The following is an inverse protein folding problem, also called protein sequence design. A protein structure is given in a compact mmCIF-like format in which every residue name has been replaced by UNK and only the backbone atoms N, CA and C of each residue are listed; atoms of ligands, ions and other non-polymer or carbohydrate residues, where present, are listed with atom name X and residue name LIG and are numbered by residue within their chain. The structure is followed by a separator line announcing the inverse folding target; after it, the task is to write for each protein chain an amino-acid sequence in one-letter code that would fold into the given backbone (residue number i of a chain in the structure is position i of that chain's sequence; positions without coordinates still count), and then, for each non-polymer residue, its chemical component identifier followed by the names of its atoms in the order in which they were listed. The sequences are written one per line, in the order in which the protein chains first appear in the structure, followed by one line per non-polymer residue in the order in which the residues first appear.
data_IF_992298895356
#
_entry.id   IF_992298895356
#
_cell.length_a   1.000
_cell.length_b   1.000
_cell.length_c   1.000
_cell.angle_alpha   90.00
_cell.angle_beta   90.00
_cell.angle_gamma   90.00
#
_symmetry.space_group_name_H-M   'P 1'
#
loop_
_entity.id
_entity.type
_entity.pdbx_description
1 polymer ?
#
# COMPACT_ATOMS: atom_id res chain seq x y z
N UNK A 1 22.05 -21.07 -28.67
CA UNK A 1 21.93 -20.02 -27.62
C UNK A 1 22.55 -20.43 -26.62
N UNK A 2 24.00 -19.93 -26.26
CA UNK A 2 24.43 -20.45 -24.88
C UNK A 2 24.40 -20.05 -23.28
N UNK A 3 24.19 -20.92 -22.33
CA UNK A 3 24.10 -19.84 -21.02
C UNK A 3 25.39 -19.34 -20.87
N UNK A 4 26.53 -19.58 -21.09
CA UNK A 4 27.28 -18.25 -21.58
C UNK A 4 27.06 -17.04 -21.40
N UNK A 5 26.67 -16.82 -22.29
CA UNK A 5 25.64 -15.62 -23.36
C UNK A 5 25.06 -14.80 -22.16
N UNK A 6 24.25 -15.86 -21.64
CA UNK A 6 23.52 -15.29 -20.48
C UNK A 6 24.10 -14.72 -19.65
N UNK A 7 25.29 -15.52 -19.00
CA UNK A 7 25.75 -14.91 -17.78
C UNK A 7 26.61 -13.78 -18.26
N UNK A 8 26.92 -13.55 -19.37
CA UNK A 8 27.80 -12.42 -20.13
C UNK A 8 26.87 -10.99 -19.59
N UNK A 9 25.11 -11.37 -20.19
CA UNK A 9 24.64 -10.24 -20.33
C UNK A 9 24.24 -9.96 -18.80
N UNK A 10 23.83 -10.84 -17.58
CA UNK A 10 24.03 -10.69 -16.53
C UNK A 10 25.28 -9.55 -15.53
N UNK A 11 26.58 -9.83 -16.34
CA UNK A 11 27.35 -9.28 -15.90
C UNK A 11 27.17 -7.89 -15.74
N UNK A 12 27.09 -7.85 -17.48
CA UNK A 12 26.91 -6.36 -17.98
C UNK A 12 25.64 -5.80 -17.35
N UNK A 13 24.39 -6.17 -17.02
CA UNK A 13 23.63 -5.53 -16.05
C UNK A 13 23.61 -5.17 -15.25
N UNK A 14 24.39 -6.21 -14.18
CA UNK A 14 25.04 -5.64 -12.73
C UNK A 14 26.07 -4.49 -12.98
N UNK A 15 26.79 -4.18 -14.06
CA UNK A 15 27.33 -3.20 -14.38
C UNK A 15 26.78 -1.72 -14.75
N UNK A 16 25.72 -2.19 -15.01
CA UNK A 16 24.83 -1.14 -15.07
C UNK A 16 24.47 -1.03 -16.90
N UNK A 17 24.52 -1.47 -17.89
CA UNK A 17 23.92 -1.86 -19.17
C UNK A 17 22.71 -2.03 -18.97
N UNK A 18 22.19 -0.90 -20.19
CA UNK A 18 20.31 -1.25 -20.44
C UNK A 18 19.96 -2.31 -22.02
N UNK A 19 21.13 -2.87 -22.24
CA UNK A 19 20.94 -3.47 -23.20
C UNK A 19 19.90 -4.78 -23.69
N UNK A 20 19.01 -4.37 -24.03
CA UNK A 20 17.93 -5.40 -24.19
C UNK A 20 18.90 -7.20 -24.58
N UNK A 21 17.75 -7.66 -23.94
CA UNK A 21 18.06 -9.43 -24.12
C UNK A 21 18.40 -9.80 -25.80
N UNK A 22 17.84 -9.11 -26.85
CA UNK A 22 17.41 -9.61 -28.06
C UNK A 22 18.60 -9.47 -28.95
N UNK A 23 19.57 -7.65 -28.36
CA UNK A 23 20.16 -6.93 -29.01
C UNK A 23 22.00 -7.39 -28.66
N UNK A 24 21.85 -8.27 -27.45
CA UNK A 24 22.82 -8.74 -26.61
C UNK A 24 23.80 -9.26 -27.74
N UNK A 25 25.05 -9.45 -27.95
CA UNK A 25 25.93 -9.95 -28.87
C UNK A 25 25.84 -11.69 -28.39
N UNK A 26 25.75 -12.48 -29.80
CA UNK A 26 25.59 -13.62 -29.57
C UNK A 26 26.95 -14.37 -30.23
N UNK A 27 27.86 -14.01 -30.65
CA UNK A 27 29.36 -14.31 -31.11
C UNK A 27 30.24 -14.51 -30.39
N UNK A 28 29.73 -15.00 -29.18
CA UNK A 28 30.61 -15.69 -27.86
C UNK A 28 31.59 -14.37 -27.56
N UNK A 29 31.53 -13.43 -28.01
CA UNK A 29 32.36 -12.39 -27.78
C UNK A 29 31.51 -11.63 -26.34
N UNK A 30 30.48 -12.29 -25.88
CA UNK A 30 29.72 -11.63 -24.51
C UNK A 30 29.47 -13.19 -23.91
N UNK A 31 30.03 -13.84 -23.77
CA UNK A 31 30.02 -15.09 -22.94
C UNK A 31 30.67 -14.52 -21.76
N UNK A 32 30.04 -14.61 -20.71
CA UNK A 32 30.49 -14.22 -19.33
C UNK A 32 30.44 -15.50 -18.16
N UNK A 33 31.61 -15.73 -17.16
CA UNK A 33 31.41 -16.41 -16.55
C UNK A 33 29.93 -16.55 -14.82
N UNK A 34 30.10 -17.44 -14.51
CA UNK A 34 29.02 -17.63 -13.70
C UNK A 34 28.95 -16.89 -12.40
N UNK A 35 27.93 -15.98 -12.53
CA UNK A 35 27.83 -15.02 -11.00
C UNK A 35 27.65 -15.93 -9.89
N UNK A 36 27.09 -16.96 -9.89
CA UNK A 36 25.74 -17.92 -8.80
C UNK A 36 26.29 -19.08 -9.43
N UNK A 37 25.56 -19.80 -8.36
CA UNK A 37 25.29 -21.80 -8.41
C UNK A 37 24.53 -21.51 -9.63
N UNK A 38 22.96 -21.09 -9.92
CA UNK A 38 21.72 -20.97 -10.88
C UNK A 38 22.28 -19.51 -11.17
N UNK A 39 21.77 -19.48 -13.18
CA UNK A 39 20.88 -18.68 -14.00
C UNK A 39 20.43 -17.71 -12.97
N UNK A 40 20.21 -16.58 -13.12
CA UNK A 40 19.11 -15.72 -12.40
C UNK A 40 17.99 -16.15 -13.73
N UNK A 41 16.80 -15.57 -13.17
CA UNK A 41 15.19 -16.10 -14.30
C UNK A 41 15.29 -14.33 -14.74
N UNK A 42 14.39 -14.70 -15.98
CA UNK A 42 14.12 -13.65 -16.81
C UNK A 42 13.57 -12.39 -16.33
N UNK A 43 12.81 -12.65 -14.71
CA UNK A 43 12.26 -11.32 -14.26
C UNK A 43 13.24 -10.74 -13.77
N UNK A 44 14.32 -11.23 -13.13
CA UNK A 44 15.26 -10.87 -12.39
C UNK A 44 16.43 -9.90 -13.22
N UNK A 45 16.80 -10.49 -14.41
CA UNK A 45 17.53 -9.21 -15.15
C UNK A 45 16.44 -8.89 -15.78
N UNK A 46 14.76 -8.85 -16.24
CA UNK A 46 13.82 -7.79 -16.76
C UNK A 46 14.12 -6.93 -16.10
N UNK A 47 14.01 -6.78 -14.67
CA UNK A 47 14.08 -6.13 -13.40
C UNK A 47 15.09 -5.03 -13.39
N UNK A 48 15.94 -5.57 -13.35
CA UNK A 48 17.41 -4.74 -13.48
C UNK A 48 17.68 -4.21 -14.82
N UNK A 49 17.25 -4.44 -15.51
CA UNK A 49 17.46 -3.85 -16.91
C UNK A 49 16.75 -2.66 -16.71
N UNK A 50 15.34 -2.69 -16.55
CA UNK A 50 14.44 -1.37 -16.42
C UNK A 50 14.90 -0.36 -15.47
N UNK A 51 15.32 -1.18 -14.10
CA UNK A 51 15.99 -0.54 -12.77
C UNK A 51 17.63 0.25 -13.10
N UNK A 52 18.60 -0.42 -14.27
CA UNK A 52 19.59 0.62 -14.74
C UNK A 52 19.00 1.71 -15.96
N UNK A 53 18.07 1.37 -16.69
CA UNK A 53 17.03 2.95 -17.43
C UNK A 53 16.48 3.55 -16.48
N UNK A 54 15.75 3.16 -15.41
CA UNK A 54 15.27 4.08 -14.69
C UNK A 54 16.53 5.23 -13.93
N UNK A 55 17.44 4.93 -13.42
CA UNK A 55 19.17 5.15 -13.11
C UNK A 55 19.76 5.88 -13.79
N UNK A 56 20.04 5.79 -15.32
CA UNK A 56 20.41 6.31 -16.24
C UNK A 56 19.66 7.61 -16.32
N UNK A 57 18.13 7.41 -16.17
CA UNK A 57 17.00 8.90 -17.07
C UNK A 57 17.34 9.75 -15.44
N UNK A 58 17.73 9.30 -14.76
CA UNK A 58 18.03 9.94 -13.18
C UNK A 58 19.47 10.58 -13.05
N UNK A 59 20.19 10.17 -14.36
CA UNK A 59 21.41 11.09 -14.06
C UNK A 59 22.55 9.88 -13.13
N UNK A 60 21.90 8.75 -12.34
CA UNK A 60 22.47 7.87 -11.62
C UNK A 60 23.07 6.45 -11.99
N UNK A 61 23.44 6.14 -11.26
CA UNK A 61 24.01 4.36 -11.82
C UNK A 61 22.91 3.32 -10.38
N UNK A 62 22.59 2.27 -10.47
CA UNK A 62 22.37 1.16 -9.90
C UNK A 62 23.53 1.16 -9.11
N UNK A 63 23.96 0.95 -7.43
CA UNK A 63 24.86 0.25 -7.06
C UNK A 63 24.94 -1.04 -7.06
N UNK A 64 26.07 -1.09 -7.22
CA UNK A 64 26.04 -2.97 -7.34
C UNK A 64 25.85 -3.85 -6.62
N UNK A 65 25.86 -3.34 -5.00
CA UNK A 65 25.01 -4.26 -3.95
C UNK A 65 23.08 -3.99 -4.26
N UNK A 66 23.11 -3.45 -4.65
CA UNK A 66 21.43 -3.80 -5.30
C UNK A 66 21.11 -4.25 -6.25
N UNK A 67 22.10 -4.30 -7.67
CA UNK A 67 22.23 -5.00 -8.59
C UNK A 67 22.31 -6.65 -7.70
N UNK A 68 22.85 -6.83 -7.20
CA UNK A 68 23.87 -8.31 -6.46
C UNK A 68 21.84 -8.76 -5.80
N UNK A 69 21.55 -7.71 -5.00
CA UNK A 69 20.33 -8.31 -4.32
C UNK A 69 19.24 -8.40 -5.46
N UNK A 70 19.13 -7.59 -6.55
CA UNK A 70 18.30 -8.16 -7.65
C UNK A 70 18.17 -9.51 -8.18
N UNK A 71 20.03 -9.89 -8.84
CA UNK A 71 20.02 -10.97 -9.44
C UNK A 71 19.68 -12.20 -8.26
N UNK A 72 20.17 -11.68 -7.03
CA UNK A 72 20.07 -12.75 -6.25
C UNK A 72 18.43 -13.30 -5.67
N UNK A 73 17.70 -12.16 -5.69
CA UNK A 73 15.67 -12.32 -5.47
C UNK A 73 15.39 -13.22 -5.93
N UNK A 74 14.54 -14.01 -4.80
CA UNK A 74 13.11 -14.86 -4.95
C UNK A 74 11.75 -13.88 -5.91
N UNK A 75 11.03 -14.80 -6.29
CA UNK A 75 9.79 -14.67 -6.95
C UNK A 75 9.17 -14.91 -5.99
N UNK A 76 7.88 -13.51 -5.69
CA UNK A 76 7.06 -14.29 -4.53
C UNK A 76 5.83 -14.80 -5.41
N UNK A 77 5.25 -15.11 -4.36
CA UNK A 77 3.57 -15.19 -4.57
C UNK A 77 3.49 -17.13 -4.86
N UNK A 78 2.63 -17.46 -4.38
CA UNK A 78 2.15 -19.26 -4.01
C UNK A 78 2.63 -19.85 -5.53
N UNK A 79 3.01 -20.79 -5.84
CA UNK A 79 3.41 -21.83 -6.91
C UNK A 79 3.88 -20.92 -8.12
N UNK A 80 3.80 -20.13 -8.02
CA UNK A 80 5.23 -19.40 -8.89
C UNK A 80 6.29 -19.55 -8.96
N UNK A 81 7.60 -19.84 -9.67
CA UNK A 81 9.05 -19.91 -9.90
C UNK A 81 9.62 -18.69 -10.94
N UNK A 82 10.75 -18.81 -10.70
CA UNK A 82 11.44 -18.21 -12.06
C UNK A 82 10.78 -18.62 -13.02
N UNK A 83 10.96 -17.45 -14.19
CA UNK A 83 10.79 -17.80 -15.79
C UNK A 83 12.47 -18.39 -16.34
N UNK A 84 12.50 -19.26 -16.83
CA UNK A 84 13.54 -19.21 -17.95
C UNK A 84 13.64 -18.99 -18.83
N UNK A 85 15.13 -18.04 -19.16
CA UNK A 85 15.68 -17.17 -20.09
C UNK A 85 15.72 -17.57 -21.51
N UNK A 86 14.70 -17.12 -22.18
CA UNK A 86 14.54 -17.70 -23.34
C UNK A 86 16.11 -17.97 -24.34
N UNK A 87 16.97 -19.18 -25.15
CA UNK A 87 18.01 -19.56 -25.19
C UNK A 87 18.84 -19.65 -24.29
N UNK A 88 18.97 -19.32 -23.19
CA UNK A 88 20.00 -19.71 -22.13
C UNK A 88 20.03 -21.17 -22.26
N UNK A 89 19.21 -22.46 -22.14
CA UNK A 89 19.37 -23.52 -21.75
C UNK A 89 17.95 -24.13 -23.14
N UNK A 90 18.31 -25.47 -23.19
CA UNK A 90 17.86 -26.68 -24.28
C UNK A 90 16.09 -26.18 -23.61
N UNK A 91 14.80 -26.09 -24.18
CA UNK A 91 13.88 -26.04 -23.62
C UNK A 91 13.06 -27.16 -23.32
N UNK A 92 12.89 -27.41 -21.78
CA UNK A 92 12.54 -28.43 -21.06
C UNK A 92 11.42 -28.86 -21.30
N UNK A 93 10.82 -30.36 -21.23
CA UNK A 93 9.54 -30.46 -21.81
C UNK A 93 8.51 -30.52 -20.65
N UNK A 94 9.13 -29.99 -19.59
CA UNK A 94 7.90 -29.51 -18.37
C UNK A 94 8.23 -28.49 -17.88
N UNK A 95 7.36 -27.58 -17.07
CA UNK A 95 8.00 -26.14 -16.66
C UNK A 95 7.38 -24.98 -17.43
N UNK A 96 7.30 -23.52 -17.15
CA UNK A 96 7.15 -22.72 -17.68
C UNK A 96 7.87 -22.22 -18.84
N UNK A 97 7.37 -21.99 -19.72
CA UNK A 97 8.15 -21.49 -21.05
C UNK A 97 9.45 -20.54 -21.21
N UNK A 98 10.56 -20.51 -21.74
CA UNK A 98 11.84 -19.46 -21.42
C UNK A 98 11.16 -18.03 -22.11
N UNK A 99 11.35 -16.94 -21.90
CA UNK A 99 10.59 -15.90 -21.97
C UNK A 99 11.76 -15.06 -22.41
N UNK A 100 11.36 -13.72 -23.04
CA UNK A 100 12.34 -12.73 -23.58
C UNK A 100 11.93 -11.62 -22.20
N UNK A 101 12.86 -11.03 -21.36
CA UNK A 101 12.76 -10.24 -20.39
C UNK A 101 12.10 -8.90 -20.74
N UNK A 102 12.48 -8.62 -21.92
CA UNK A 102 12.02 -7.40 -22.47
C UNK A 102 10.32 -7.42 -22.91
N UNK A 103 9.61 -8.39 -23.12
CA UNK A 103 8.25 -8.84 -23.06
C UNK A 103 7.51 -9.01 -22.42
N UNK A 104 8.27 -9.40 -20.86
CA UNK A 104 7.84 -9.83 -19.77
C UNK A 104 6.66 -8.30 -19.47
N UNK A 105 5.31 -8.89 -18.87
CA UNK A 105 4.42 -7.61 -18.68
C UNK A 105 5.16 -7.36 -17.34
N UNK A 106 4.51 -6.37 -16.97
CA UNK A 106 4.84 -5.18 -15.28
C UNK A 106 4.78 -5.92 -14.34
N UNK A 107 3.42 -6.75 -14.22
CA UNK A 107 3.04 -7.64 -12.89
C UNK A 107 4.18 -8.68 -13.05
N UNK A 108 4.67 -9.43 -13.75
CA UNK A 108 5.81 -10.32 -13.56
C UNK A 108 6.75 -9.80 -12.54
N UNK A 109 7.48 -8.54 -13.13
CA UNK A 109 8.50 -7.40 -12.11
C UNK A 109 8.38 -7.27 -11.01
N UNK A 110 6.64 -6.58 -11.14
CA UNK A 110 6.20 -6.29 -9.45
C UNK A 110 6.21 -7.29 -8.36
N UNK A 111 6.25 -8.92 -8.93
CA UNK A 111 6.48 -9.70 -7.90
C UNK A 111 7.94 -9.69 -6.98
N UNK A 112 9.23 -9.87 -8.28
CA UNK A 112 10.33 -9.55 -7.55
C UNK A 112 10.25 -7.86 -6.92
N UNK A 113 10.33 -6.81 -7.08
CA UNK A 113 10.30 -5.62 -6.58
C UNK A 113 9.61 -5.97 -5.55
N UNK A 114 8.15 -6.40 -5.40
CA UNK A 114 7.00 -5.95 -3.96
C UNK A 114 8.21 -7.22 -3.19
N UNK A 115 8.94 -8.29 -3.39
CA UNK A 115 9.94 -8.87 -2.71
C UNK A 115 11.12 -8.28 -1.78
N UNK A 116 11.37 -7.65 -2.75
CA UNK A 116 13.43 -6.52 -2.13
C UNK A 116 12.55 -5.77 -1.52
N UNK A 117 10.89 -4.59 -1.78
CA UNK A 117 10.67 -3.75 -0.82
C UNK A 117 10.25 -4.00 0.45
N UNK A 118 10.22 -5.81 0.46
CA UNK A 118 9.44 -5.79 1.73
C UNK A 118 10.58 -6.38 2.66
N UNK A 119 11.59 -6.59 2.21
CA UNK A 119 12.75 -7.45 2.65
C UNK A 119 13.41 -5.75 3.54
N UNK A 120 13.20 -4.81 2.70
CA UNK A 120 13.80 -3.28 3.52
C UNK A 120 12.84 -2.92 4.35
N UNK A 121 11.62 -3.29 4.23
CA UNK A 121 10.29 -2.90 5.13
C UNK A 121 10.61 -4.19 6.13
N UNK A 122 11.14 -5.12 6.43
CA UNK A 122 11.45 -6.00 7.50
C UNK A 122 12.59 -5.48 8.14
N UNK A 123 13.77 -5.25 7.18
CA UNK A 123 14.77 -4.92 8.23
C UNK A 123 14.77 -3.70 9.00
N UNK A 124 13.70 -3.05 8.71
CA UNK A 124 13.38 -2.02 9.92
C UNK A 124 12.56 -2.20 11.11
N UNK A 125 11.98 -3.54 10.86
CA UNK A 125 11.46 -3.88 12.01
C UNK A 125 12.28 -4.35 13.18
N UNK A 126 11.91 -3.76 14.82
CA UNK A 126 12.75 -3.71 15.63
C UNK A 126 13.62 -2.68 15.44
N UNK A 127 13.60 -1.31 15.08
CA UNK A 127 14.31 -0.43 15.06
C UNK A 127 13.91 0.71 16.40
N UNK A 128 14.37 0.54 17.84
CA UNK A 128 13.95 0.92 18.77
C UNK A 128 13.13 2.31 18.39
N UNK A 129 11.69 2.05 18.48
CA UNK A 129 10.75 3.50 18.91
C UNK A 129 11.91 3.86 19.98
N UNK A 130 11.73 5.76 19.69
CA UNK A 130 12.43 6.78 20.57
C UNK A 130 11.60 6.58 21.22
N UNK A 131 11.78 6.36 22.77
CA UNK A 131 11.37 6.50 24.05
C UNK A 131 10.72 8.42 23.95
N UNK A 132 9.26 8.15 24.07
CA UNK A 132 8.63 9.62 24.34
C UNK A 132 9.40 10.16 25.20
N UNK A 133 10.09 11.65 24.74
CA UNK A 133 10.37 12.90 25.74
C UNK A 133 9.74 13.32 27.37
N UNK A 134 9.89 13.61 27.72
CA UNK A 134 9.62 14.07 29.35
C UNK A 134 8.52 14.89 28.53
N UNK A 135 8.72 15.70 28.04
CA UNK A 135 8.11 16.60 27.25
C UNK A 135 6.60 16.13 26.16
N UNK A 136 7.31 15.11 25.59
CA UNK A 136 5.72 14.05 25.28
C UNK A 136 5.19 13.35 25.92
N UNK A 137 5.43 12.99 27.04
CA UNK A 137 4.44 12.18 27.74
C UNK A 137 4.09 13.44 28.45
N UNK A 138 4.82 14.62 29.24
CA UNK A 138 3.67 15.71 29.77
C UNK A 138 2.56 16.34 28.66
N UNK A 139 2.91 16.32 27.24
CA UNK A 139 1.53 16.56 26.51
C UNK A 139 0.70 15.20 26.63
N UNK A 140 1.16 14.07 26.11
CA UNK A 140 0.25 12.67 26.13
C UNK A 140 -0.69 12.68 27.88
N UNK A 141 -0.02 13.34 28.80
CA UNK A 141 -0.75 13.20 29.89
C UNK A 141 -2.15 13.69 30.09
N UNK A 142 -3.18 13.18 30.01
CA UNK A 142 -4.94 13.92 30.05
C UNK A 142 -4.74 14.60 31.23
N UNK A 143 -5.23 15.80 30.75
CA UNK A 143 -5.99 16.65 31.75
C UNK A 143 -7.26 16.47 32.15
N UNK A 144 -7.48 16.37 33.56
CA UNK A 144 -8.90 15.51 33.94
C UNK A 144 -9.97 16.80 33.57
N UNK A 145 -9.68 17.65 32.97
CA UNK A 145 -10.97 19.09 32.46
C UNK A 145 -11.34 18.44 30.81
N UNK A 146 -9.96 17.46 30.33
CA UNK A 146 -10.74 17.40 28.75
C UNK A 146 -11.62 16.00 28.44
N UNK A 147 -12.33 16.61 27.60
CA UNK A 147 -13.48 15.65 27.49
C UNK A 147 -13.35 14.37 27.23
N UNK A 148 -14.12 13.15 27.35
CA UNK A 148 -13.31 11.87 27.06
C UNK A 148 -14.42 11.30 25.78
N UNK A 149 -12.97 10.80 24.63
CA UNK A 149 -13.38 10.81 23.41
C UNK A 149 -12.99 9.31 22.87
N UNK A 150 -13.17 9.11 21.71
CA UNK A 150 -12.94 7.78 20.94
C UNK A 150 -13.28 8.26 19.44
N UNK A 151 -12.49 8.36 18.39
CA UNK A 151 -12.59 8.43 17.28
C UNK A 151 -12.96 6.82 16.71
N UNK A 152 -13.67 6.81 16.55
CA UNK A 152 -14.07 5.22 15.19
C UNK A 152 -14.66 5.47 14.29
N UNK A 153 -14.08 4.69 13.07
CA UNK A 153 -14.63 4.30 11.48
C UNK A 153 -13.40 3.34 10.52
N UNK A 154 -13.34 4.26 9.68
CA UNK A 154 -12.84 3.65 8.71
C UNK A 154 -11.24 4.03 8.97
N UNK A 155 -10.41 2.60 9.48
CA UNK A 155 -9.01 2.63 9.79
C UNK A 155 -8.33 3.64 9.34
N UNK A 156 -8.39 3.87 8.26
CA UNK A 156 -6.87 4.60 7.49
C UNK A 156 -7.30 6.14 8.21
N UNK A 157 -8.73 6.54 7.87
CA UNK A 157 -8.86 7.75 8.49
C UNK A 157 -8.83 8.45 10.00
N UNK A 158 -9.90 7.32 10.34
CA UNK A 158 -9.71 7.61 11.86
C UNK A 158 -8.31 6.88 12.66
N UNK A 159 -7.24 6.10 12.17
CA UNK A 159 -5.78 6.66 12.98
C UNK A 159 -5.10 7.83 12.47
N UNK A 160 -5.10 8.26 11.34
CA UNK A 160 -4.48 9.54 11.15
C UNK A 160 -5.19 10.79 11.85
N UNK A 161 -6.95 10.85 12.53
CA UNK A 161 -7.22 11.39 13.47
C UNK A 161 -7.18 11.16 14.86
N UNK A 162 -6.93 10.28 15.27
CA UNK A 162 -6.06 9.60 16.53
C UNK A 162 -4.56 10.04 16.89
N UNK A 163 -3.73 9.99 15.82
CA UNK A 163 -2.21 10.28 15.31
C UNK A 163 -2.08 11.78 15.95
N UNK A 164 -2.93 12.51 14.85
CA UNK A 164 -2.55 13.99 15.10
C UNK A 164 -3.75 14.60 16.25
N UNK A 165 -4.96 14.16 16.95
CA UNK A 165 -5.11 14.73 18.54
C UNK A 165 -4.17 14.08 19.35
N UNK A 166 -3.38 12.68 19.25
CA UNK A 166 -2.44 12.77 19.98
C UNK A 166 -1.59 13.48 20.25
N UNK A 167 -0.69 13.90 19.33
CA UNK A 167 0.32 14.83 18.67
C UNK A 167 0.42 16.53 19.00
N UNK A 168 -1.30 16.64 19.39
CA UNK A 168 -2.03 18.50 19.72
C UNK A 168 -2.09 17.99 21.57
N UNK A 169 -1.58 16.72 21.76
CA UNK A 169 -1.62 17.19 23.23
C UNK A 169 -3.24 16.67 23.90
N UNK A 170 -4.06 15.73 23.02
CA UNK A 170 -5.62 15.23 23.04
C UNK A 170 -5.90 14.10 22.86
N UNK A 171 -4.56 12.52 23.66
CA UNK A 171 -4.96 11.33 23.51
C UNK A 171 -6.57 11.00 23.86
N UNK A 172 -7.07 10.06 22.84
CA UNK A 172 -8.20 9.63 22.94
C UNK A 172 -8.45 8.43 24.23
N UNK A 173 -9.82 8.66 24.97
CA UNK A 173 -9.93 7.49 25.93
C UNK A 173 -10.35 8.60 27.12
N UNK A 174 -10.68 7.57 28.27
CA UNK A 174 -11.10 8.84 29.78
C UNK A 174 -12.00 7.68 29.88
N UNK A 175 -13.01 8.18 31.04
CA UNK A 175 -14.31 7.69 31.94
C UNK A 175 -15.25 7.63 31.01
N UNK A 176 -16.11 7.00 30.29
CA UNK A 176 -17.41 7.04 29.82
C UNK A 176 -17.26 7.86 28.34
N UNK A 177 -16.49 7.56 27.59
CA UNK A 177 -16.07 8.48 26.16
C UNK A 177 -17.14 8.44 25.03
N UNK A 178 -17.35 9.60 24.71
CA UNK A 178 -18.03 9.24 23.40
C UNK A 178 -17.23 9.38 22.48
N UNK A 179 -17.99 8.06 21.74
CA UNK A 179 -17.36 7.91 20.27
C UNK A 179 -18.15 8.53 19.10
N UNK A 180 -17.34 9.25 18.52
CA UNK A 180 -17.17 9.86 17.27
C UNK A 180 -16.82 9.16 15.88
N UNK A 181 -17.44 8.46 15.48
CA UNK A 181 -17.65 7.91 14.14
C UNK A 181 -17.22 8.51 12.79
N UNK A 182 -16.13 8.65 12.24
CA UNK A 182 -16.02 9.20 10.84
C UNK A 182 -16.54 8.41 9.95
N UNK A 183 -17.04 9.24 9.15
CA UNK A 183 -18.26 9.44 7.91
C UNK A 183 -17.88 9.82 6.86
N UNK A 184 -18.06 9.27 5.39
CA UNK A 184 -17.36 10.17 4.52
C UNK A 184 -18.86 9.82 3.00
N UNK A 185 -18.83 10.23 2.12
CA UNK A 185 -19.33 9.89 1.06
C UNK A 185 -19.02 8.19 0.94
N UNK A 186 -19.84 7.26 0.17
CA UNK A 186 -19.38 6.37 0.45
C UNK A 186 -18.23 5.79 -0.32
N UNK A 187 -17.99 5.82 -1.25
CA UNK A 187 -17.19 6.11 -2.39
C UNK A 187 -15.61 6.04 -2.10
N UNK A 188 -16.04 7.39 -1.02
CA UNK A 188 -14.75 7.94 -0.72
C UNK A 188 -14.14 7.01 0.87
N UNK A 189 -15.26 6.41 1.58
CA UNK A 189 -15.38 4.90 2.49
C UNK A 189 -14.78 3.66 2.08
N UNK A 190 -15.06 3.26 0.68
CA UNK A 190 -14.80 2.18 -0.23
C UNK A 190 -13.12 2.28 -0.13
N UNK A 191 -12.74 3.96 -1.00
CA UNK A 191 -11.49 4.16 -1.32
C UNK A 191 -10.54 3.92 0.50
N UNK A 192 -10.88 4.35 1.09
CA UNK A 192 -10.24 4.27 2.46
C UNK A 192 -10.30 2.83 3.29
N UNK A 193 -11.34 2.22 2.88
CA UNK A 193 -11.87 0.71 3.46
C UNK A 193 -10.85 0.00 2.61
N UNK A 194 -10.23 -0.10 1.41
CA UNK A 194 -9.39 -0.57 0.21
C UNK A 194 -7.80 -0.15 0.59
N UNK A 195 -7.43 0.71 1.08
CA UNK A 195 -6.38 1.86 1.58
C UNK A 195 -5.76 1.03 2.71
N UNK A 196 -6.80 0.92 3.76
CA UNK A 196 -6.44 0.14 4.86
C UNK A 196 -6.48 -1.07 4.91
N UNK A 197 -7.04 -1.53 4.05
CA UNK A 197 -6.94 -3.27 3.90
C UNK A 197 -5.34 -3.67 3.15
N UNK A 198 -5.24 -2.72 1.84
CA UNK A 198 -3.75 -2.84 1.69
C UNK A 198 -2.58 -2.64 2.61
N UNK A 199 -2.29 -1.60 3.36
CA UNK A 199 -1.99 -1.97 4.94
C UNK A 199 -2.12 -2.62 5.91
N UNK A 200 -2.60 -3.71 5.69
CA UNK A 200 -2.85 -4.38 6.54
C UNK A 200 -2.84 -5.80 6.53
N UNK A 201 -2.74 -6.19 5.57
CA UNK A 201 -2.86 -7.76 5.07
C UNK A 201 -2.56 -8.09 3.46
N UNK A 202 -2.46 -7.03 2.68
CA UNK A 202 -2.62 -7.17 1.02
C UNK A 202 -4.34 -7.36 0.78
N UNK A 203 -4.40 -8.06 -0.36
CA UNK A 203 -5.34 -8.95 -0.79
C UNK A 203 -6.09 -8.22 -2.56
N UNK A 204 -6.81 -8.22 -2.92
CA UNK A 204 -7.58 -7.89 -3.96
C UNK A 204 -7.29 -7.00 -4.36
N UNK A 205 -7.06 -7.43 -6.01
CA UNK A 205 -6.88 -5.98 -6.80
C UNK A 205 -7.76 -4.76 -6.27
N UNK A 206 -8.17 -3.25 -6.73
CA UNK A 206 -9.30 -2.61 -6.54
C UNK A 206 -10.75 -3.06 -7.50
N UNK A 207 -10.15 -3.28 -8.31
CA UNK A 207 -11.00 -4.56 -9.36
C UNK A 207 -12.39 -5.49 -8.43
N UNK A 208 -11.02 -6.23 -8.42
CA UNK A 208 -11.50 -7.53 -7.24
C UNK A 208 -12.43 -6.87 -6.07
N UNK A 209 -11.61 -6.21 -5.06
CA UNK A 209 -12.41 -5.55 -4.17
C UNK A 209 -13.79 -5.05 -4.56
N UNK A 210 -14.09 -4.46 -5.41
CA UNK A 210 -15.48 -3.72 -5.67
C UNK A 210 -16.38 -4.85 -6.78
N UNK A 211 -15.86 -5.77 -7.46
CA UNK A 211 -16.72 -6.63 -7.97
C UNK A 211 -17.21 -7.31 -6.70
N UNK A 212 -16.35 -8.19 -5.86
CA UNK A 212 -16.45 -8.98 -4.92
C UNK A 212 -17.85 -8.30 -4.03
N UNK A 213 -17.47 -7.16 -3.15
CA UNK A 213 -18.44 -6.27 -2.22
C UNK A 213 -20.00 -6.49 -3.69
N UNK A 214 -20.16 -5.94 -4.47
CA UNK A 214 -20.84 -5.93 -5.54
C UNK A 214 -21.99 -6.93 -5.62
N UNK A 215 -21.03 -8.24 -5.90
CA UNK A 215 -21.47 -9.67 -6.36
C UNK A 215 -22.39 -9.83 -4.75
N UNK A 216 -21.43 -10.12 -3.91
CA UNK A 216 -22.21 -10.48 -2.23
C UNK A 216 -23.86 -9.34 -2.31
N UNK A 217 -23.57 -8.30 -2.54
CA UNK A 217 -24.70 -7.52 -2.76
C UNK A 217 -24.56 -6.07 -1.18
N UNK A 218 -23.34 -6.28 -0.71
CA UNK A 218 -22.81 -6.49 0.60
C UNK A 218 -21.96 -5.35 0.81
N UNK A 219 -21.73 -4.28 2.21
CA UNK A 219 -20.38 -3.50 2.01
C UNK A 219 -19.00 -4.08 2.55
N UNK A 220 -18.28 -4.26 2.29
CA UNK A 220 -16.83 -5.16 3.09
C UNK A 220 -17.35 -4.59 4.77
N UNK A 221 -16.87 -5.01 5.74
CA UNK A 221 -17.16 -4.86 6.84
C UNK A 221 -15.83 -3.43 7.27
N UNK A 222 -15.07 -3.35 6.44
CA UNK A 222 -14.51 -1.98 7.07
C UNK A 222 -14.85 -1.07 5.99
N UNK A 223 -16.19 -0.64 5.05
CA UNK A 223 -17.00 0.35 5.13
C UNK A 223 -18.41 0.29 5.33
N UNK A 224 -18.74 -0.78 6.09
CA UNK A 224 -20.21 -0.92 6.57
C UNK A 224 -20.11 0.20 8.04
N UNK A 225 -20.33 1.38 7.99
CA UNK A 225 -20.40 2.03 8.87
C UNK A 225 -21.73 2.34 9.82
N UNK A 226 -22.84 1.81 9.49
CA UNK A 226 -23.69 0.77 10.35
C UNK A 226 -23.33 0.29 10.96
N UNK A 227 -22.48 -1.17 10.95
CA UNK A 227 -22.09 -2.19 11.62
C UNK A 227 -21.15 -1.21 12.74
N UNK A 228 -19.97 -0.67 12.18
CA UNK A 228 -19.41 0.08 12.90
C UNK A 228 -20.17 0.74 14.03
N UNK A 229 -20.92 1.75 13.80
CA UNK A 229 -21.63 2.11 14.60
C UNK A 229 -22.45 1.24 15.84
N UNK A 230 -23.03 0.01 15.26
CA UNK A 230 -23.85 -0.59 16.32
C UNK A 230 -22.32 -1.81 17.11
N UNK A 231 -21.25 -1.89 16.66
CA UNK A 231 -20.53 -2.15 17.66
C UNK A 231 -19.79 -0.94 18.68
N UNK A 232 -19.74 0.38 18.14
CA UNK A 232 -19.31 1.14 19.22
C UNK A 232 -20.48 1.77 20.40
N UNK A 233 -21.96 1.30 19.99
CA UNK A 233 -23.23 1.40 20.63
C UNK A 233 -22.74 0.29 21.67
N UNK A 234 -22.51 -0.93 21.29
CA UNK A 234 -22.10 -2.31 22.18
C UNK A 234 -21.64 -1.63 23.12
N UNK A 235 -20.37 -1.22 22.73
CA UNK A 235 -19.40 -0.91 23.69
C UNK A 235 -19.43 0.21 24.71
N UNK A 236 -19.87 1.66 24.78
CA UNK A 236 -19.83 2.59 24.74
C UNK A 236 -20.98 3.26 25.14
N UNK A 237 -22.41 2.71 24.79
CA UNK A 237 -23.46 3.01 25.00
C UNK A 237 -24.23 3.77 23.77
N UNK A 238 -25.59 3.34 23.22
CA UNK A 238 -26.28 4.16 22.49
C UNK A 238 -26.20 5.93 22.33
N UNK A 239 -26.33 6.47 23.88
CA UNK A 239 -26.18 8.14 24.03
C UNK A 239 -24.70 8.12 23.77
N UNK A 240 -23.62 7.90 23.18
CA UNK A 240 -22.20 7.78 23.40
C UNK A 240 -21.92 7.87 21.73
N UNK A 241 -22.58 7.53 21.21
CA UNK A 241 -22.06 7.77 19.44
C UNK A 241 -22.98 8.33 19.11
N UNK A 242 -21.96 9.82 18.12
CA UNK A 242 -21.92 10.17 17.22
C UNK A 242 -21.43 10.48 15.90
N UNK A 243 -22.15 10.20 14.51
CA UNK A 243 -22.06 9.95 13.55
C UNK A 243 -21.10 11.43 13.37
N UNK A 244 -20.16 11.61 12.46
CA UNK A 244 -19.61 12.88 12.38
C UNK A 244 -19.54 12.91 10.02
N UNK A 245 -20.19 13.75 9.89
CA UNK A 245 -19.79 14.10 8.23
C UNK A 245 -19.45 15.53 7.98
N UNK A 246 -19.24 16.31 9.36
CA UNK A 246 -18.32 17.41 9.13
C UNK A 246 -17.43 17.27 10.38
N UNK A 247 -15.96 17.03 9.69
CA UNK A 247 -14.64 17.32 10.11
C UNK A 247 -14.37 18.64 11.14
N UNK A 248 -14.99 19.81 10.21
CA UNK A 248 -14.95 20.90 11.08
C UNK A 248 -16.00 21.13 12.27
N UNK A 249 -16.81 20.86 12.40
CA UNK A 249 -17.64 20.47 13.28
C UNK A 249 -17.29 19.61 14.76
N UNK A 250 -16.48 18.40 14.00
CA UNK A 250 -15.85 17.76 15.10
C UNK A 250 -14.69 18.15 15.40
N UNK A 251 -13.95 19.42 14.66
CA UNK A 251 -12.51 19.72 15.22
C UNK A 251 -12.91 20.79 16.15
N UNK A 252 -14.02 21.65 15.74
CA UNK A 252 -14.44 22.86 17.01
C UNK A 252 -14.92 21.86 18.15
N UNK A 253 -15.70 20.88 17.90
CA UNK A 253 -16.41 20.23 19.31
C UNK A 253 -14.97 19.47 20.61
N UNK A 254 -13.96 19.17 19.75
CA UNK A 254 -12.73 18.85 20.22
C UNK A 254 -11.65 20.18 20.70
N UNK A 255 -12.00 21.09 20.22
CA UNK A 255 -11.22 22.60 20.43
C UNK A 255 -10.01 22.17 19.62
N UNK A 256 -9.83 21.77 18.84
CA UNK A 256 -8.42 21.81 17.84
C UNK A 256 -9.24 22.58 16.52
N UNK A 257 -7.93 23.54 16.11
CA UNK A 257 -8.57 23.93 14.82
C UNK A 257 -8.39 23.39 13.41
N UNK A 258 -7.94 21.87 13.31
CA UNK A 258 -8.75 21.29 11.77
C UNK A 258 -7.78 19.71 12.60
N UNK A 259 -8.40 18.62 12.17
CA UNK A 259 -8.43 17.24 12.20
C UNK A 259 -7.23 17.02 11.42
N UNK A 260 -6.42 15.81 11.39
CA UNK A 260 -4.87 15.39 10.80
C UNK A 260 -5.79 14.17 9.56
N UNK A 261 -5.71 15.27 8.92
CA UNK A 261 -6.14 14.18 7.16
C UNK A 261 -5.22 12.96 7.24
N UNK A 262 -5.64 12.08 6.77
CA UNK A 262 -4.95 10.87 5.95
C UNK A 262 -3.70 10.82 5.27
N UNK A 263 -2.85 10.55 5.12
CA UNK A 263 -1.49 11.09 4.10
C UNK A 263 -2.20 10.24 2.34
N UNK A 264 -1.88 11.68 1.66
CA UNK A 264 -2.64 11.40 0.26
C UNK A 264 -1.98 10.33 -0.11
N UNK A 265 -2.29 9.15 -1.13
CA UNK A 265 -1.95 8.43 -1.84
C UNK A 265 -2.66 7.98 -3.52
N UNK A 266 -2.14 7.47 -3.86
CA UNK A 266 -2.76 7.85 -5.34
C UNK A 266 -3.43 6.28 -5.79
N UNK A 267 -3.75 5.80 -6.70
CA UNK A 267 -4.39 4.14 -6.46
C UNK A 267 -2.71 3.73 -7.36
N UNK A 268 -2.01 3.74 -7.93
CA UNK A 268 -0.74 2.94 -8.10
C UNK A 268 -0.33 2.94 -6.50
N UNK A 269 0.27 4.43 -5.47
CA UNK A 269 0.65 3.58 -4.58
C UNK A 269 -0.05 2.81 -3.66
N UNK A 270 -1.42 2.87 -3.49
CA UNK A 270 -1.77 1.87 -2.88
C UNK A 270 -1.54 0.66 -3.20
N UNK A 271 -1.67 0.51 -4.26
CA UNK A 271 -1.50 -0.86 -5.15
C UNK A 271 -0.42 -1.56 -5.00
N UNK A 272 1.04 -0.82 -5.06
CA UNK A 272 2.09 -1.19 -4.63
C UNK A 272 2.15 -1.48 -3.02
N UNK A 273 2.00 -0.74 -2.30
CA UNK A 273 1.36 -1.37 -0.81
C UNK A 273 0.59 -2.48 -0.64
N UNK A 274 0.12 -2.72 -1.48
CA UNK A 274 -1.10 -3.91 -1.10
C UNK A 274 -0.03 -5.06 -2.11
N UNK A 275 0.58 -5.37 -2.69
CA UNK A 275 1.77 -5.89 -3.59
C UNK A 275 2.63 -6.39 -2.09
N UNK A 276 3.15 -5.41 -1.85
CA UNK A 276 4.38 -5.38 -0.51
C UNK A 276 3.92 -6.63 0.18
N UNK A 277 2.61 -6.13 0.88
CA UNK A 277 2.29 -6.75 1.76
C UNK A 277 1.47 -8.07 1.92
N UNK A 278 1.93 -8.56 0.80
CA UNK A 278 1.91 -9.90 0.80
C UNK A 278 2.97 -10.84 0.94
N UNK A 279 4.43 -10.49 0.26
CA UNK A 279 5.60 -11.50 0.77
C UNK A 279 6.06 -10.82 1.82
N UNK A 280 5.94 -9.34 2.69
CA UNK A 280 5.91 -8.97 3.92
C UNK A 280 5.64 -9.78 5.22
N UNK A 281 4.21 -10.18 4.40
CA UNK A 281 3.52 -11.24 6.09
C UNK A 281 4.07 -12.69 5.82
N UNK A 282 5.03 -12.60 5.02
CA UNK A 282 6.08 -14.33 5.42
C UNK A 282 7.02 -13.88 6.25
N UNK A 283 7.56 -12.72 6.55
CA UNK A 283 9.03 -11.98 7.13
C UNK A 283 8.38 -11.34 8.49
N UNK A 284 7.10 -11.08 8.79
CA UNK A 284 7.06 -10.26 10.01
C UNK A 284 5.53 -10.93 10.60
N UNK A 285 5.31 -10.35 11.77
CA UNK A 285 4.10 -10.45 13.00
C UNK A 285 3.22 -10.09 12.47
N UNK A 286 2.38 -10.80 12.23
CA UNK A 286 1.01 -10.27 11.80
C UNK A 286 -0.07 -8.83 12.35
N UNK A 287 0.90 -8.62 13.78
CA UNK A 287 0.61 -7.87 14.25
C UNK A 287 0.82 -6.57 14.06
N UNK A 288 2.54 -6.84 13.97
CA UNK A 288 3.07 -5.95 13.61
C UNK A 288 3.53 -4.88 12.18
N UNK A 289 3.00 -6.00 10.90
CA UNK A 289 2.83 -5.82 9.67
C UNK A 289 2.32 -4.40 9.33
N UNK A 290 1.25 -4.25 9.59
CA UNK A 290 0.39 -2.87 9.58
C UNK A 290 1.37 -1.53 10.12
N UNK A 291 1.43 -1.06 11.50
CA UNK A 291 2.29 -0.31 11.43
C UNK A 291 4.01 -0.34 10.49
N UNK A 292 4.51 -1.41 10.28
CA UNK A 292 5.92 -1.53 10.11
C UNK A 292 5.63 -0.88 7.99
N UNK A 293 4.56 -1.14 7.69
CA UNK A 293 4.02 -0.69 6.18
C UNK A 293 3.23 0.83 6.22
N UNK A 294 3.05 1.05 7.27
CA UNK A 294 2.67 2.47 7.52
C UNK A 294 4.05 3.49 7.77
N UNK A 295 4.86 2.56 8.75
CA UNK A 295 5.89 3.64 9.01
C UNK A 295 6.82 3.56 7.77
N UNK A 296 7.27 2.44 7.09
CA UNK A 296 7.95 2.48 6.00
C UNK A 296 7.68 3.26 4.43
N UNK A 297 6.51 3.24 4.10
CA UNK A 297 5.91 3.08 2.83
C UNK A 297 4.69 4.91 3.05
N UNK A 298 4.52 4.67 4.01
CA UNK A 298 3.74 5.75 4.13
C UNK A 298 4.17 7.22 3.63
N UNK A 299 4.94 7.74 4.45
CA UNK A 299 5.85 8.86 4.18
C UNK A 299 6.60 8.85 2.60
N UNK A 300 7.17 7.81 2.32
CA UNK A 300 7.56 7.78 0.90
C UNK A 300 6.55 7.66 -0.22
N UNK A 301 5.85 7.52 -0.05
CA UNK A 301 4.48 7.33 -0.86
C UNK A 301 3.61 8.77 -0.93
N UNK A 302 3.54 9.46 0.18
CA UNK A 302 2.65 10.60 0.21
C UNK A 302 2.79 11.59 -0.78
N UNK A 303 1.98 12.11 -1.41
CA UNK A 303 1.26 12.74 -2.21
C UNK A 303 1.83 11.82 -4.17
N UNK A 304 2.19 10.47 -4.20
CA UNK A 304 2.89 10.35 -5.55
C UNK A 304 1.46 9.20 -5.39
N UNK A 305 1.96 8.42 -7.46
CA UNK A 305 1.28 7.14 -7.58
C UNK A 305 -0.33 7.92 -8.36
N UNK A 306 -0.52 9.31 -8.55
CA UNK A 306 -1.03 9.25 -9.26
C UNK A 306 -2.79 10.14 -8.41
N UNK A 307 -3.38 10.34 -9.49
CA UNK A 307 -5.14 10.43 -8.38
C UNK A 307 -5.34 9.28 -7.57
N UNK A 308 -6.31 9.51 -6.77
CA UNK A 308 -6.97 8.51 -6.19
C UNK A 308 -7.82 7.67 -6.49
N UNK A 309 -7.94 6.55 -6.19
CA UNK A 309 -8.67 5.05 -7.45
C UNK A 309 -10.15 5.86 -6.93
N UNK A 310 -11.12 5.51 -7.82
CA UNK A 310 -12.54 6.11 -7.67
C UNK A 310 -13.29 4.85 -8.39
N UNK A 311 -14.70 5.01 -7.84
CA UNK A 311 -15.27 3.59 -8.27
C UNK A 311 -16.09 3.83 -9.92
N UNK A 312 -15.89 2.70 -10.44
CA UNK A 312 -15.90 2.62 -11.99
C UNK A 312 -17.79 2.78 -12.18
N UNK A 313 -18.49 3.56 -13.02
CA UNK A 313 -19.68 4.31 -12.80
C UNK A 313 -20.67 3.04 -13.13
N UNK A 314 -19.82 1.82 -13.83
CA UNK A 314 -21.06 0.10 -13.98
C UNK A 314 -21.43 -0.29 -12.11
N UNK A 315 -20.93 0.46 -11.05
CA UNK A 315 -21.08 -0.16 -9.95
C UNK A 315 -21.97 0.98 -9.22
N UNK A 316 -22.36 2.12 -10.11
CA UNK A 316 -22.78 3.43 -9.46
C UNK A 316 -24.56 2.84 -8.80
N UNK A 317 -25.09 2.04 -9.42
CA UNK A 317 -26.44 1.59 -8.83
C UNK A 317 -26.25 0.70 -7.80
N UNK A 318 -25.43 0.00 -7.37
CA UNK A 318 -24.97 -0.42 -6.35
C UNK A 318 -24.71 0.43 -5.25
N UNK A 319 -23.80 1.08 -5.63
CA UNK A 319 -23.07 2.51 -4.98
C UNK A 319 -24.12 3.11 -3.92
N UNK A 320 -25.41 3.46 -4.58
CA UNK A 320 -25.97 4.28 -4.36
C UNK A 320 -27.27 3.61 -3.24
N UNK A 321 -27.68 2.41 -4.29
CA UNK A 321 -28.69 1.47 -3.02
C UNK A 321 -27.66 1.30 -1.56
N UNK A 322 -26.60 0.98 -1.70
CA UNK A 322 -25.36 0.77 -0.12
C UNK A 322 -25.77 2.09 0.11
N UNK A 323 -25.75 3.11 0.17
CA UNK A 323 -25.19 4.92 0.53
C UNK A 323 -26.54 5.18 0.97
N UNK A 324 -28.06 4.85 0.14
CA UNK A 324 -29.67 4.64 1.17
C UNK A 324 -29.45 4.23 1.69
N UNK A 325 -29.12 2.28 1.93
CA UNK A 325 -29.68 2.03 3.25
C UNK A 325 -28.94 1.94 4.35
N UNK A 326 -27.56 2.67 3.99
CA UNK A 326 -26.43 3.04 5.13
C UNK A 326 -26.95 4.30 5.65
N UNK A 327 -27.40 5.42 5.36
CA UNK A 327 -27.93 6.74 5.68
C UNK A 327 -29.18 6.15 6.30
N UNK A 328 -30.20 5.37 5.57
CA UNK A 328 -31.77 4.94 6.78
C UNK A 328 -30.84 4.60 7.41
N UNK A 329 -30.59 3.25 7.83
CA UNK A 329 -29.72 2.41 8.83
C UNK A 329 -29.21 3.33 10.11
N UNK A 330 -28.37 4.52 9.68
CA UNK A 330 -28.02 5.36 10.46
C UNK A 330 -29.42 6.20 11.20
N UNK A 331 -30.02 7.06 10.45
CA UNK A 331 -31.11 7.48 10.50
C UNK A 331 -32.04 7.07 11.48
N UNK A 332 -32.89 6.16 11.28
CA UNK A 332 -33.15 4.99 11.89
C UNK A 332 -32.89 4.56 13.37
N UNK A 333 -31.72 4.66 13.17
CA UNK A 333 -30.77 4.08 14.77
C UNK A 333 -30.72 5.39 15.86
N UNK A 334 -31.08 6.75 15.20
CA UNK A 334 -31.49 7.70 16.06
C UNK A 334 -29.96 8.50 16.49
N UNK A 335 -28.75 8.12 16.22
CA UNK A 335 -27.62 8.60 16.50
C UNK A 335 -27.34 10.03 15.95
N UNK A 336 -27.50 10.50 16.96
CA UNK A 336 -26.45 12.05 16.85
C UNK A 336 -25.26 12.81 15.68
N UNK A 337 -26.10 13.28 15.08
CA UNK A 337 -24.65 13.98 13.72
C UNK A 337 -24.49 14.74 13.68
N UNK A 338 -23.18 15.01 13.71
CA UNK A 338 -22.47 16.33 13.48
C UNK A 338 -22.27 16.14 11.75
N UNK A 339 -22.89 17.09 11.32
CA UNK A 339 -22.95 17.45 9.41
C UNK A 339 -24.07 17.11 9.20
N UNK A 340 -24.39 16.33 7.93
CA UNK A 340 -25.77 15.74 7.13
C UNK A 340 -25.38 14.61 6.71
N UNK A 341 -26.79 13.83 7.13
CA UNK A 341 -26.06 12.24 6.58
C UNK A 341 -26.48 12.35 5.08
N UNK A 342 -27.08 13.20 4.01
CA UNK A 342 -27.19 13.45 2.79
C UNK A 342 -25.81 13.08 2.47
N UNK A 343 -24.58 13.35 2.73
CA UNK A 343 -23.50 13.44 2.37
C UNK A 343 -22.62 12.25 2.47
N UNK A 344 -23.50 11.16 2.75
CA UNK A 344 -23.31 9.86 2.57
C UNK A 344 -23.23 9.12 0.36
N UNK A 345 -24.39 9.53 0.17
CA UNK A 345 -24.45 9.96 -0.91
C UNK A 345 -24.27 10.15 -1.53
N UNK A 346 -23.28 9.74 -2.43
CA UNK A 346 -21.94 9.45 -3.61
C UNK A 346 -22.23 10.56 -5.09
N UNK A 347 -21.81 11.55 -5.23
CA UNK A 347 -22.06 12.56 -6.21
C UNK A 347 -21.71 11.84 -7.68
N UNK A 348 -21.84 12.74 -8.74
CA UNK A 348 -21.49 11.89 -9.91
C UNK A 348 -20.58 11.05 -9.77
N UNK A 349 -20.29 9.67 -10.32
CA UNK A 349 -18.86 9.27 -10.30
C UNK A 349 -18.11 9.41 -11.82
N UNK A 350 -17.04 9.44 -11.87
CA UNK A 350 -16.20 10.19 -12.98
C UNK A 350 -16.40 8.92 -14.31
N UNK A 351 -16.46 9.70 -15.15
CA UNK A 351 -16.66 9.20 -16.39
C UNK A 351 -15.48 8.17 -16.72
N UNK A 352 -14.01 8.42 -16.67
CA UNK A 352 -13.17 7.77 -16.47
C UNK A 352 -12.30 7.08 -15.44
N UNK A 353 -12.70 6.03 -14.58
CA UNK A 353 -12.71 5.69 -13.51
C UNK A 353 -11.05 5.62 -13.57
N UNK A 354 -10.15 6.11 -12.33
CA UNK A 354 -8.89 6.21 -12.00
C UNK A 354 -8.69 4.57 -10.93
N UNK A 355 -7.79 3.49 -11.58
CA UNK A 355 -7.83 2.44 -10.87
C UNK A 355 -5.81 2.44 -11.16
N UNK A 356 -5.39 1.51 -10.86
CA UNK A 356 -3.42 1.15 -10.50
C UNK A 356 -3.52 1.03 -11.99
N UNK A 357 -2.16 1.43 -12.20
CA UNK A 357 -2.07 0.68 -13.72
C UNK A 357 -0.39 0.12 -13.45
N UNK A 358 -0.68 -1.19 -13.61
CA UNK A 358 0.77 -1.85 -13.06
C UNK A 358 2.20 -0.96 -13.85
N UNK A 359 2.25 -0.47 -14.93
CA UNK A 359 3.15 0.25 -15.65
C UNK A 359 3.81 1.58 -14.89
N UNK A 360 2.61 2.43 -13.93
CA UNK A 360 2.97 3.22 -13.01
C UNK A 360 3.21 3.01 -11.62
N UNK A 361 2.94 1.54 -11.71
CA UNK A 361 2.95 1.17 -9.96
C UNK A 361 4.96 0.24 -10.05
N UNK A 362 5.10 0.22 -11.37
CA UNK A 362 6.48 -0.21 -11.47
C UNK A 362 7.34 0.73 -11.34
N UNK A 363 7.11 1.86 -12.09
CA UNK A 363 7.56 3.34 -11.63
C UNK A 363 8.07 3.50 -10.55
N UNK A 364 6.82 3.25 -9.37
CA UNK A 364 6.77 3.87 -8.22
C UNK A 364 8.28 2.36 -7.41
N UNK A 365 7.95 1.61 -7.79
CA UNK A 365 8.68 0.08 -7.39
C UNK A 365 10.11 0.54 -7.35
N UNK A 366 10.26 0.68 -8.30
CA UNK A 366 11.90 1.28 -9.09
C UNK A 366 12.50 2.45 -8.65
N UNK A 367 11.85 3.54 -8.13
CA UNK A 367 12.13 4.52 -7.34
C UNK A 367 12.22 4.00 -5.93
N UNK A 368 11.69 3.32 -5.48
CA UNK A 368 11.75 3.07 -3.77
C UNK A 368 13.22 2.01 -4.04
N UNK A 369 13.61 1.29 -4.66
CA UNK A 369 14.56 0.23 -5.41
C UNK A 369 15.72 1.13 -5.18
N UNK A 370 15.50 2.22 -6.04
CA UNK A 370 16.95 3.64 -5.98
C UNK A 370 16.86 3.91 -5.20
N UNK A 371 16.28 4.12 -4.40
CA UNK A 371 16.03 4.67 -2.87
C UNK A 371 15.68 3.92 -1.94
N UNK A 372 16.12 3.06 -1.47
CA UNK A 372 15.90 1.70 -0.64
C UNK A 372 15.41 2.22 0.93
N UNK A 373 14.21 1.38 1.26
CA UNK A 373 14.20 1.41 2.93
C UNK A 373 14.83 0.99 3.85
N UNK A 374 15.80 2.07 4.13
CA UNK A 374 16.87 1.94 5.32
C UNK A 374 16.37 2.21 6.75
N UNK A 375 17.21 1.79 7.31
CA UNK A 375 17.18 2.19 9.04
C UNK A 375 17.86 3.03 8.96
N UNK A 376 17.39 4.50 10.02
CA UNK A 376 17.96 5.61 10.19
C UNK A 376 19.88 5.43 10.74
N UNK A 377 20.33 3.96 11.11
CA UNK A 377 21.63 4.15 11.00
C UNK A 377 22.25 4.15 9.51
N UNK A 378 21.48 3.44 9.12
CA UNK A 378 22.63 3.53 7.72
C UNK A 378 22.71 4.49 6.83
N UNK A 379 21.88 5.52 7.04
CA UNK A 379 21.54 6.63 6.24
C UNK A 379 22.53 7.87 7.10
N UNK A 380 23.24 7.47 7.68
CA UNK A 380 23.94 8.79 8.50
C UNK A 380 25.49 8.27 8.19
N UNK A 381 26.13 7.16 7.65
CA UNK A 381 26.91 6.28 7.49
C UNK A 381 27.41 6.26 5.94
#
# INVERSE_FOLDING_TARGET
MSRGRAWGWAAALREGSTTPWREWPDDGSADGEPLAGDLPGAQQLGLLRRLNVAAEAAGRRVPVAMADRVLAAGVSGRGRGELPLLGADDPERFGPRPVDPDTLPDDELLRVAAGLIADDVAATAGAPTPEPTLVERARAARRPWTKAFVVVGVQWRADSVRAGLAAAGRPQGGRRPTAYLLADDLATVLVHAWTARAFDQGGPTWHDFLRNSSSFGHLPPRADLPRMARSATHKYGADRVTVVLDPAALAAELGTARLQEPPRLGANAIDLVRRVGEPLGLLVDRAERPELLRAALAPRLAGRGGAAPTVPARFGGWLSSMAERTRHDLEAAGYPVLGDLDRLLPGPLPAEPVAPVDAEVLALALGLLLDPVTTQQEADA
#
